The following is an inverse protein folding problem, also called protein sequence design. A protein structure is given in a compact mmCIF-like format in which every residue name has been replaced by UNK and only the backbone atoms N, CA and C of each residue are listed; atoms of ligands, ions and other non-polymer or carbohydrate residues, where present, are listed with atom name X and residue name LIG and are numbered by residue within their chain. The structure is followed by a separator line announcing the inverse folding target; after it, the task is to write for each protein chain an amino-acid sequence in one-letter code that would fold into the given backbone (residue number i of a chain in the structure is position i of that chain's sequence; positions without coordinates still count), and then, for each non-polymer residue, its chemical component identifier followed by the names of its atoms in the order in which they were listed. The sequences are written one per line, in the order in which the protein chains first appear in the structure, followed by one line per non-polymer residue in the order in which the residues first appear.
data_IF_795551546453
#
_entry.id   IF_795551546453
#
_cell.length_a   1.000
_cell.length_b   1.000
_cell.length_c   1.000
_cell.angle_alpha   90.00
_cell.angle_beta   90.00
_cell.angle_gamma   90.00
#
_symmetry.space_group_name_H-M   'P 1'
#
loop_
_entity.id
_entity.type
_entity.pdbx_description
1 polymer ?
#
# COMPACT_ATOMS: atom_id res chain seq x y z
N UNK A 1 -89.81 40.02 -18.57
CA UNK A 1 -90.29 39.49 -17.98
C UNK A 1 -89.54 39.61 -16.40
N UNK A 2 -90.56 40.05 -15.49
CA UNK A 2 -90.06 40.11 -13.60
C UNK A 2 -90.76 39.65 -12.55
N UNK A 3 -90.49 38.74 -11.78
CA UNK A 3 -90.30 39.52 -10.52
C UNK A 3 -89.41 39.66 -9.34
N UNK A 4 -90.30 41.70 -9.07
CA UNK A 4 -90.17 41.80 -7.78
C UNK A 4 -88.86 41.52 -6.58
N UNK A 5 -88.62 42.53 -6.29
CA UNK A 5 -88.39 43.77 -5.42
C UNK A 5 -87.93 42.60 -4.25
N UNK A 6 -87.44 43.44 -3.06
CA UNK A 6 -87.12 44.65 -2.69
C UNK A 6 -86.18 44.80 -1.38
N UNK A 7 -85.87 46.21 -0.71
CA UNK A 7 -85.21 46.63 0.23
C UNK A 7 -83.78 46.31 1.03
N UNK A 8 -82.89 47.61 1.20
CA UNK A 8 -82.20 47.44 2.46
C UNK A 8 -82.80 47.73 3.73
N UNK A 9 -82.30 48.39 4.53
CA UNK A 9 -81.06 49.20 4.63
C UNK A 9 -79.91 48.95 5.51
N UNK A 10 -79.54 50.16 5.98
CA UNK A 10 -78.51 50.45 7.09
C UNK A 10 -77.27 49.60 7.72
N UNK A 11 -76.32 50.96 7.32
CA UNK A 11 -75.05 51.16 8.50
C UNK A 11 -76.13 51.57 9.61
N UNK A 12 -75.53 50.55 10.74
CA UNK A 12 -74.73 51.52 12.05
C UNK A 12 -74.67 50.16 13.24
N UNK A 13 -73.34 51.17 13.93
CA UNK A 13 -73.29 50.26 15.26
C UNK A 13 -72.54 49.05 15.35
N UNK A 14 -71.31 49.12 15.83
CA UNK A 14 -70.79 47.55 16.39
C UNK A 14 -69.23 48.11 16.62
N UNK A 15 -68.83 48.39 17.22
CA UNK A 15 -67.30 48.47 17.81
C UNK A 15 -66.27 47.39 18.10
N UNK A 16 -65.22 47.84 17.71
CA UNK A 16 -64.01 47.36 17.04
C UNK A 16 -63.01 46.36 17.50
N UNK A 17 -63.00 45.45 16.25
CA UNK A 17 -61.86 44.31 16.54
C UNK A 17 -61.07 43.95 14.99
N UNK A 18 -60.05 44.10 15.48
CA UNK A 18 -59.30 43.12 15.17
C UNK A 18 -59.00 43.22 12.94
N UNK A 19 -57.53 43.90 12.40
CA UNK A 19 -57.35 43.89 11.62
C UNK A 19 -56.76 42.15 11.50
N UNK A 20 -57.20 41.35 10.22
CA UNK A 20 -56.91 40.47 10.11
C UNK A 20 -55.63 40.13 9.32
N UNK A 21 -54.29 40.57 10.73
CA UNK A 21 -53.17 40.09 10.05
C UNK A 21 -52.98 38.83 8.90
N UNK A 22 -52.65 39.00 7.91
CA UNK A 22 -52.70 38.13 6.80
C UNK A 22 -51.63 36.99 7.68
N UNK A 23 -51.90 35.99 8.38
CA UNK A 23 -50.40 35.37 8.28
C UNK A 23 -50.26 34.57 6.89
N UNK A 24 -49.13 35.34 6.64
CA UNK A 24 -48.05 33.88 6.18
C UNK A 24 -47.75 32.95 6.60
N UNK A 25 -48.55 32.08 6.19
CA UNK A 25 -48.13 30.69 6.38
C UNK A 25 -46.74 30.36 6.10
N UNK A 26 -45.85 30.30 6.73
CA UNK A 26 -44.46 29.56 6.47
C UNK A 26 -44.78 28.32 5.64
N UNK A 27 -44.67 28.59 3.97
CA UNK A 27 -43.92 27.58 3.36
C UNK A 27 -43.46 26.57 3.75
N UNK A 28 -43.69 25.27 3.90
CA UNK A 28 -43.05 23.96 4.43
C UNK A 28 -41.87 23.71 4.01
N UNK A 29 -40.38 24.25 4.81
CA UNK A 29 -39.26 23.99 3.81
C UNK A 29 -38.68 23.16 3.23
N UNK A 30 -38.63 23.09 1.79
CA UNK A 30 -38.13 22.05 1.07
C UNK A 30 -37.54 21.16 1.52
N UNK A 31 -37.39 19.69 1.72
CA UNK A 31 -36.60 18.75 1.91
C UNK A 31 -35.11 18.71 1.70
N UNK A 32 -34.15 18.87 2.76
CA UNK A 32 -33.13 18.93 2.64
C UNK A 32 -32.23 18.48 1.45
N UNK A 33 -31.80 18.85 0.24
CA UNK A 33 -31.10 18.47 -0.52
C UNK A 33 -30.23 17.82 -0.45
N UNK A 34 -30.45 16.50 -0.61
CA UNK A 34 -29.22 15.22 -0.15
C UNK A 34 -28.16 16.07 -0.96
N UNK A 35 -26.97 16.01 0.12
CA UNK A 35 -25.84 16.37 -0.63
C UNK A 35 -25.15 14.54 -1.26
N UNK A 36 -24.99 15.26 -2.13
CA UNK A 36 -24.34 13.54 -2.61
C UNK A 36 -23.25 13.05 -1.65
N UNK A 37 -23.13 11.63 -1.45
CA UNK A 37 -21.89 11.60 -1.17
C UNK A 37 -20.73 11.65 -1.40
N UNK A 38 -19.61 11.66 -0.20
CA UNK A 38 -18.65 12.88 -0.97
C UNK A 38 -17.68 11.28 -2.10
N UNK A 39 -17.17 12.04 -3.16
CA UNK A 39 -15.98 11.19 -3.80
C UNK A 39 -15.28 9.99 -2.51
N UNK A 40 -15.36 8.84 -3.85
CA UNK A 40 -14.53 8.06 -2.81
C UNK A 40 -12.71 8.99 -3.15
N UNK A 41 -11.98 8.81 -1.47
CA UNK A 41 -10.91 9.18 -1.03
C UNK A 41 -10.08 8.65 -2.54
N UNK A 42 -8.86 9.35 -2.97
CA UNK A 42 -7.94 8.70 -3.79
C UNK A 42 -7.52 7.44 -3.25
N UNK A 43 -7.04 6.35 -4.12
CA UNK A 43 -6.12 5.56 -3.06
C UNK A 43 -4.59 5.77 -3.20
N UNK A 44 -4.77 5.87 -1.51
CA UNK A 44 -3.33 6.29 -0.82
C UNK A 44 -2.47 5.18 -0.91
N UNK A 45 -1.17 4.71 -1.57
CA UNK A 45 -0.17 4.70 -0.69
C UNK A 45 0.13 4.21 0.45
N UNK A 46 -0.34 3.51 1.31
CA UNK A 46 0.18 2.82 2.71
C UNK A 46 2.16 3.63 2.58
N UNK A 47 1.70 4.63 3.77
CA UNK A 47 2.99 5.30 4.30
C UNK A 47 3.85 4.25 4.18
N UNK A 48 5.22 4.10 4.47
CA UNK A 48 6.62 3.21 3.74
C UNK A 48 6.52 2.14 2.63
N UNK A 49 5.11 2.05 2.01
CA UNK A 49 5.21 1.86 0.39
C UNK A 49 6.15 2.54 -0.73
N UNK A 50 6.40 3.95 -0.43
CA UNK A 50 7.59 4.51 -1.40
C UNK A 50 8.84 4.16 -0.73
N UNK A 51 9.27 4.37 0.32
CA UNK A 51 10.53 4.00 1.02
C UNK A 51 10.89 2.60 0.67
N UNK A 52 10.08 1.25 0.70
CA UNK A 52 10.50 0.10 0.35
C UNK A 52 10.83 -0.13 -1.39
N UNK A 53 10.08 0.65 -2.09
CA UNK A 53 9.90 0.49 -3.47
C UNK A 53 11.73 1.61 -3.72
N UNK A 54 12.01 2.53 -3.35
CA UNK A 54 12.82 3.60 -3.37
C UNK A 54 14.15 3.03 -2.62
N UNK A 55 14.19 1.96 -2.05
CA UNK A 55 14.71 1.26 -0.90
C UNK A 55 15.56 0.19 -2.27
N UNK A 56 14.16 -0.81 -2.62
CA UNK A 56 14.76 -1.69 -3.55
C UNK A 56 15.48 -1.34 -4.64
N UNK A 57 14.45 -0.18 -5.65
CA UNK A 57 15.79 0.04 -6.31
C UNK A 57 16.93 0.91 -6.07
N UNK A 58 17.14 1.08 -5.31
CA UNK A 58 18.52 1.72 -5.11
C UNK A 58 19.53 0.40 -4.53
N UNK A 59 18.78 -0.76 -3.54
CA UNK A 59 19.38 -2.00 -3.39
C UNK A 59 19.75 -2.63 -4.78
N UNK A 60 19.09 -2.26 -5.80
CA UNK A 60 19.00 -3.39 -6.84
C UNK A 60 20.28 -2.07 -7.91
N UNK A 61 20.47 -1.59 -7.66
CA UNK A 61 21.43 -0.65 -8.84
C UNK A 61 22.58 -1.59 -8.50
N UNK A 62 23.65 -1.41 -9.77
CA UNK A 62 24.26 -2.02 -9.71
C UNK A 62 26.16 -1.38 -8.72
N UNK A 63 26.11 -0.04 -8.99
CA UNK A 63 26.62 0.47 -7.75
C UNK A 63 26.31 -0.14 -6.86
N UNK A 64 25.33 -0.15 -6.15
CA UNK A 64 25.06 -0.23 -4.80
C UNK A 64 25.16 -2.71 -4.86
N UNK A 65 24.61 -2.64 -5.55
CA UNK A 65 24.97 -4.55 -5.40
C UNK A 65 26.59 -4.69 -5.44
N UNK A 66 27.03 -4.28 -6.26
CA UNK A 66 28.38 -4.26 -6.22
C UNK A 66 29.45 -4.36 -4.17
N UNK A 67 28.68 -3.05 -4.05
CA UNK A 67 29.19 -2.54 -3.10
C UNK A 67 28.67 -3.32 -1.53
N UNK A 68 27.59 -3.93 -1.86
CA UNK A 68 27.54 -4.91 -1.13
C UNK A 68 28.01 -6.61 -1.31
N UNK A 69 28.10 -6.55 -2.49
CA UNK A 69 29.26 -8.17 -2.48
C UNK A 69 30.57 -7.96 -2.42
N UNK A 70 30.94 -6.60 -2.01
CA UNK A 70 32.34 -6.32 -1.40
C UNK A 70 32.09 -6.23 0.09
N UNK A 71 31.12 -5.77 1.05
CA UNK A 71 31.18 -6.13 2.15
C UNK A 71 30.59 -7.72 2.36
N UNK A 72 29.94 -8.05 1.61
CA UNK A 72 30.06 -9.35 1.98
C UNK A 72 30.95 -10.25 1.94
N UNK A 73 31.94 -10.17 0.96
CA UNK A 73 33.33 -10.80 0.87
C UNK A 73 34.12 -10.48 2.31
N UNK A 74 33.75 -9.04 2.92
CA UNK A 74 34.19 -8.63 4.07
C UNK A 74 34.24 -9.60 5.50
N UNK A 75 32.93 -9.80 5.10
CA UNK A 75 32.21 -9.84 6.19
C UNK A 75 32.36 -11.66 6.70
N UNK A 76 32.86 -12.49 5.58
CA UNK A 76 33.08 -13.78 6.10
C UNK A 76 34.42 -14.21 6.93
N UNK A 77 34.93 -13.69 7.49
CA UNK A 77 36.40 -13.84 7.94
C UNK A 77 36.54 -13.80 9.08
N UNK A 78 35.13 -13.94 9.94
CA UNK A 78 35.20 -14.02 11.29
C UNK A 78 33.87 -14.98 11.50
N UNK A 79 34.24 -16.11 12.39
CA UNK A 79 33.51 -17.73 12.91
C UNK A 79 33.42 -17.39 14.02
N UNK A 80 34.15 -16.83 15.46
CA UNK A 80 33.84 -16.97 16.66
C UNK A 80 32.96 -16.27 17.56
N UNK A 81 32.11 -17.21 18.31
CA UNK A 81 31.50 -16.49 18.88
C UNK A 81 30.06 -15.89 18.86
N UNK A 82 29.59 -14.98 19.75
CA UNK A 82 28.72 -13.84 19.35
C UNK A 82 28.62 -12.84 18.04
N UNK A 83 30.23 -12.35 17.83
CA UNK A 83 30.71 -12.23 16.72
C UNK A 83 30.49 -12.44 15.57
N UNK A 84 30.88 -13.80 15.56
CA UNK A 84 30.28 -14.96 14.33
C UNK A 84 28.93 -14.82 13.92
N UNK A 85 27.94 -14.55 15.46
CA UNK A 85 26.38 -14.58 14.62
C UNK A 85 25.97 -13.46 14.23
N UNK A 86 26.49 -12.38 14.32
CA UNK A 86 26.05 -11.13 14.34
C UNK A 86 26.88 -11.38 12.41
N UNK A 87 28.01 -11.52 12.58
CA UNK A 87 28.55 -11.79 10.50
C UNK A 87 27.27 -12.84 10.41
N UNK A 88 27.09 -13.95 10.80
CA UNK A 88 26.40 -14.33 9.99
C UNK A 88 24.86 -13.96 9.61
N UNK A 89 24.41 -13.11 10.35
CA UNK A 89 22.91 -12.18 10.54
C UNK A 89 22.98 -11.23 8.97
N UNK A 90 24.66 -10.53 9.39
CA UNK A 90 24.96 -9.88 8.25
C UNK A 90 25.04 -10.12 6.73
N UNK A 91 25.88 -11.11 6.84
CA UNK A 91 26.24 -11.87 5.26
C UNK A 91 24.37 -12.42 4.48
N UNK A 92 24.17 -13.25 5.83
CA UNK A 92 22.45 -13.56 5.33
C UNK A 92 21.92 -11.99 4.67
N UNK A 93 21.52 -11.20 5.03
CA UNK A 93 21.19 -9.63 4.94
C UNK A 93 21.68 -9.87 3.80
N UNK A 94 23.10 -9.35 3.89
CA UNK A 94 23.80 -9.03 2.57
C UNK A 94 23.52 -9.74 1.12
N UNK A 95 23.44 -11.16 1.43
CA UNK A 95 23.22 -12.31 0.25
C UNK A 95 21.75 -12.23 0.28
N UNK A 96 20.57 -12.12 0.99
CA UNK A 96 19.38 -11.50 0.52
C UNK A 96 19.19 -10.36 -0.23
N UNK A 97 19.72 -8.69 -0.17
CA UNK A 97 19.64 -7.69 -0.73
C UNK A 97 20.22 -7.98 -2.10
N UNK A 98 21.70 -8.84 -2.45
CA UNK A 98 21.81 -8.91 -3.81
C UNK A 98 21.40 -9.82 -4.62
N UNK A 99 20.28 -10.05 -4.22
CA UNK A 99 19.30 -11.16 -4.78
C UNK A 99 17.87 -9.64 -6.02
N UNK A 100 18.30 -8.52 -5.24
CA UNK A 100 17.52 -7.84 -5.92
C UNK A 100 18.66 -7.23 -7.02
N UNK A 101 18.59 -7.38 -8.41
CA UNK A 101 19.32 -6.82 -9.09
C UNK A 101 18.99 -6.13 -10.55
N UNK A 102 19.53 -4.89 -10.96
CA UNK A 102 18.77 -4.36 -12.33
C UNK A 102 20.16 -4.14 -13.45
N UNK A 103 20.06 -4.82 -14.23
CA UNK A 103 20.73 -4.84 -15.36
C UNK A 103 20.67 -4.31 -16.57
N UNK A 104 20.81 -2.94 -17.18
CA UNK A 104 20.32 -2.21 -17.98
C UNK A 104 21.08 -2.18 -19.08
N UNK A 105 22.37 -2.98 -18.90
CA UNK A 105 22.49 -3.35 -20.81
C UNK A 105 21.97 -4.27 -21.69
N UNK A 106 21.02 -3.66 -22.13
CA UNK A 106 20.44 -4.63 -23.49
C UNK A 106 21.23 -4.11 -24.40
N UNK A 107 22.02 -4.87 -24.30
CA UNK A 107 23.28 -5.41 -25.13
C UNK A 107 22.82 -6.54 -25.64
N UNK A 108 22.57 -6.90 -27.21
CA UNK A 108 22.34 -8.35 -27.53
C UNK A 108 23.36 -9.48 -27.85
N UNK A 109 23.07 -9.75 -26.56
CA UNK A 109 24.53 -11.37 -26.05
C UNK A 109 23.80 -12.61 -25.44
N UNK A 110 24.23 -13.58 -25.42
CA UNK A 110 23.60 -14.89 -25.02
C UNK A 110 22.78 -14.63 -23.47
N UNK A 111 23.27 -13.46 -23.17
CA UNK A 111 22.74 -13.19 -21.44
C UNK A 111 21.53 -12.51 -21.38
N UNK A 112 20.81 -11.87 -22.48
CA UNK A 112 20.06 -11.10 -22.46
C UNK A 112 18.72 -11.68 -21.57
N UNK A 113 18.21 -13.38 -21.89
CA UNK A 113 17.18 -13.84 -21.34
C UNK A 113 17.77 -13.94 -19.61
N UNK A 114 18.62 -13.98 -19.18
CA UNK A 114 18.92 -14.36 -17.88
C UNK A 114 18.80 -12.65 -17.04
N UNK A 115 19.56 -11.49 -17.73
CA UNK A 115 19.01 -10.21 -17.57
C UNK A 115 17.57 -9.91 -17.57
N UNK A 116 17.19 -10.27 -18.28
CA UNK A 116 15.56 -9.69 -18.27
C UNK A 116 14.83 -11.00 -17.41
N UNK A 117 15.17 -11.49 -17.00
CA UNK A 117 14.37 -12.70 -16.14
C UNK A 117 15.19 -12.04 -14.55
N UNK A 118 16.28 -11.81 -14.09
CA UNK A 118 16.63 -10.77 -13.17
C UNK A 118 15.66 -9.48 -12.64
N UNK A 119 15.73 -8.66 -14.23
CA UNK A 119 15.10 -7.05 -13.88
C UNK A 119 13.65 -7.49 -13.69
N UNK A 120 12.75 -8.69 -14.44
CA UNK A 120 11.85 -9.32 -14.03
C UNK A 120 11.63 -9.55 -12.94
N UNK A 121 12.08 -10.04 -12.69
CA UNK A 121 12.27 -10.96 -10.85
C UNK A 121 12.37 -8.92 -9.83
N UNK A 122 12.93 -8.23 -10.13
CA UNK A 122 13.08 -7.09 -9.05
C UNK A 122 12.23 -6.30 -9.75
N UNK A 123 11.31 -6.05 -10.32
CA UNK A 123 9.99 -5.43 -11.29
C UNK A 123 8.95 -6.21 -10.19
N UNK A 124 8.81 -7.51 -10.54
CA UNK A 124 7.85 -8.41 -9.92
C UNK A 124 7.47 -8.51 -8.42
N UNK A 125 8.56 -8.43 -7.46
CA UNK A 125 9.07 -7.86 -6.67
C UNK A 125 8.36 -6.68 -5.91
N UNK A 126 8.88 -5.67 -6.51
CA UNK A 126 8.51 -4.20 -6.09
C UNK A 126 6.78 -4.32 -6.55
N UNK A 127 6.74 -4.58 -8.00
CA UNK A 127 4.55 -4.24 -8.02
C UNK A 127 4.27 -5.23 -7.33
N UNK A 128 4.26 -6.74 -6.76
CA UNK A 128 3.53 -7.30 -5.83
C UNK A 128 3.53 -6.73 -4.49
N UNK A 129 4.74 -5.99 -3.91
CA UNK A 129 4.89 -5.40 -2.83
C UNK A 129 3.75 -4.28 -2.76
N UNK A 130 3.89 -3.82 -3.44
CA UNK A 130 2.93 -2.60 -3.90
C UNK A 130 1.58 -2.71 -4.13
N UNK A 131 1.31 -3.68 -4.58
CA UNK A 131 0.14 -4.42 -4.86
C UNK A 131 -0.68 -4.66 -3.46
N UNK A 132 0.28 -5.92 -2.98
CA UNK A 132 -0.04 -6.36 -1.63
C UNK A 132 -0.46 -5.16 -0.71
N UNK A 133 0.56 -4.32 0.03
CA UNK A 133 0.32 -3.25 0.55
C UNK A 133 -0.64 -2.22 0.39
N UNK A 134 -1.26 -1.73 -0.91
CA UNK A 134 -2.33 -1.13 -1.42
C UNK A 134 -3.86 -1.77 -1.16
N UNK A 135 -3.56 -3.57 -1.27
CA UNK A 135 -4.93 -4.47 -0.96
C UNK A 135 -5.20 -3.94 0.94
N UNK A 136 -4.11 -3.84 0.95
CA UNK A 136 -4.13 -4.19 2.63
C UNK A 136 -4.46 -2.86 3.31
N UNK A 137 -4.47 -1.58 2.52
CA UNK A 137 -4.04 -0.25 2.95
C UNK A 137 -5.92 -0.12 2.83
N UNK A 138 -6.65 -0.87 1.31
CA UNK A 138 -7.96 -0.82 1.61
C UNK A 138 -8.77 -1.82 2.54
N UNK A 139 -8.27 -2.47 2.89
CA UNK A 139 -8.69 -3.59 4.05
C UNK A 139 -10.29 -3.18 5.30
N UNK A 140 -10.94 -3.05 5.03
CA UNK A 140 -11.71 -2.59 6.13
C UNK A 140 -12.83 -4.25 6.46
N UNK A 141 -12.97 -4.39 8.29
CA UNK A 141 -12.30 -3.42 9.12
C UNK A 141 -10.57 -3.06 9.73
N UNK A 142 -10.19 -2.13 10.11
CA UNK A 142 -9.06 -1.65 10.10
C UNK A 142 -7.81 -2.81 11.16
N UNK A 143 -7.09 -3.46 10.70
CA UNK A 143 -6.50 -4.58 11.68
C UNK A 143 -5.79 -4.01 12.90
N UNK A 144 -5.80 -4.38 14.01
CA UNK A 144 -4.86 -3.88 15.29
C UNK A 144 -3.52 -3.70 15.08
N UNK A 145 -2.27 -3.07 15.69
CA UNK A 145 -1.41 -2.79 15.52
C UNK A 145 -0.33 -4.09 15.32
N UNK A 146 -0.81 -5.11 16.35
CA UNK A 146 0.72 -6.21 16.12
C UNK A 146 -0.05 -7.03 14.67
N UNK A 147 -1.06 -7.66 14.24
CA UNK A 147 -1.60 -7.65 12.88
C UNK A 147 -0.67 -6.82 11.75
N UNK A 148 -1.26 -5.75 12.21
CA UNK A 148 -0.42 -4.65 11.10
C UNK A 148 1.04 -4.87 10.78
N UNK A 149 1.72 -5.48 12.06
CA UNK A 149 3.12 -5.27 11.50
C UNK A 149 3.87 -6.62 11.58
N UNK A 150 2.60 -7.54 11.80
CA UNK A 150 3.10 -9.23 10.73
C UNK A 150 2.86 -9.10 9.38
N UNK A 151 1.44 -8.45 8.97
CA UNK A 151 1.39 -8.16 7.97
C UNK A 151 2.35 -7.39 7.36
N UNK A 152 2.28 -6.54 7.75
CA UNK A 152 3.57 -5.88 7.58
C UNK A 152 5.23 -6.53 7.01
N UNK A 153 5.48 -7.75 7.98
CA UNK A 153 6.58 -8.36 7.35
C UNK A 153 6.45 -9.16 5.99
N UNK A 154 5.37 -9.83 6.63
CA UNK A 154 4.24 -10.83 5.47
C UNK A 154 4.59 -10.69 4.09
N UNK A 155 4.27 -8.84 3.52
CA UNK A 155 4.12 -8.43 2.13
C UNK A 155 5.52 -8.85 1.50
N UNK A 156 6.91 -8.48 2.21
CA UNK A 156 7.73 -8.60 1.39
C UNK A 156 8.24 -9.98 1.29
N UNK A 157 8.29 -10.73 2.31
CA UNK A 157 8.42 -12.09 2.08
C UNK A 157 7.93 -12.77 0.89
N UNK A 158 6.29 -12.75 1.00
CA UNK A 158 5.62 -13.29 -0.20
C UNK A 158 5.61 -12.43 -1.89
N UNK A 159 5.51 -11.16 -1.58
CA UNK A 159 6.33 -10.95 -3.12
C UNK A 159 7.69 -11.38 -3.63
N UNK A 160 8.72 -11.40 -2.55
CA UNK A 160 9.78 -11.67 -3.30
C UNK A 160 9.79 -13.60 -3.28
N UNK A 161 8.85 -14.33 -2.08
CA UNK A 161 8.92 -15.63 -3.53
C UNK A 161 7.95 -15.87 -4.31
N UNK A 162 7.12 -14.57 -4.79
CA UNK A 162 6.13 -14.91 -5.96
C UNK A 162 6.83 -14.50 -7.16
N UNK A 163 8.06 -12.96 -6.53
CA UNK A 163 8.75 -13.14 -7.77
C UNK A 163 9.99 -14.03 -8.08
N UNK A 164 10.52 -14.54 -7.07
CA UNK A 164 11.60 -15.65 -7.55
C UNK A 164 10.56 -16.58 -7.94
N UNK A 165 9.44 -17.24 -7.99
CA UNK A 165 8.82 -18.23 -8.87
C UNK A 165 8.52 -17.65 -10.79
N UNK A 166 7.62 -16.39 -10.23
CA UNK A 166 8.11 -15.73 -11.78
C UNK A 166 9.35 -15.64 -12.45
N UNK A 167 10.38 -15.32 -11.84
CA UNK A 167 11.68 -15.31 -12.23
C UNK A 167 11.80 -16.73 -12.86
N UNK A 168 11.79 -17.80 -12.07
CA UNK A 168 11.86 -19.32 -12.46
C UNK A 168 11.36 -19.72 -14.03
N UNK A 169 9.84 -19.57 -13.51
CA UNK A 169 8.68 -19.91 -14.38
C UNK A 169 9.68 -19.10 -15.88
N UNK A 170 9.81 -18.08 -15.95
CA UNK A 170 10.61 -17.00 -17.21
C UNK A 170 12.32 -18.23 -17.89
N UNK A 171 12.99 -17.85 -16.68
CA UNK A 171 14.11 -18.81 -17.21
C UNK A 171 13.49 -20.27 -17.84
N UNK A 172 11.99 -21.13 -17.29
CA UNK A 172 11.87 -22.27 -17.98
C UNK A 172 11.04 -22.71 -18.88
N UNK A 173 10.40 -21.21 -19.34
CA UNK A 173 10.10 -21.42 -20.55
C UNK A 173 10.65 -20.49 -21.89
N UNK A 174 11.90 -20.15 -21.51
CA UNK A 174 12.76 -19.66 -22.68
C UNK A 174 14.14 -20.37 -23.14
N UNK A 175 13.76 -21.21 -21.80
CA UNK A 175 15.11 -22.25 -21.98
C UNK A 175 15.22 -23.01 -23.43
N UNK A 176 14.98 -22.62 -24.81
CA UNK A 176 15.15 -23.25 -25.65
C UNK A 176 16.27 -23.90 -26.70
N UNK A 177 17.09 -24.18 -25.47
CA UNK A 177 18.40 -25.46 -25.74
C UNK A 177 19.41 -24.31 -25.48
N UNK A 178 19.62 -23.90 -24.28
CA UNK A 178 21.25 -23.11 -23.44
C UNK A 178 20.99 -23.68 -22.27
N UNK A 179 20.15 -24.84 -21.92
CA UNK A 179 20.31 -25.15 -20.02
C UNK A 179 21.83 -25.36 -19.61
N UNK A 180 22.28 -24.32 -19.50
CA UNK A 180 24.11 -24.46 -19.12
C UNK A 180 23.88 -23.98 -17.57
N UNK A 181 22.62 -23.06 -16.73
CA UNK A 181 22.30 -22.42 -15.71
C UNK A 181 21.51 -23.24 -14.89
N UNK A 182 20.20 -23.86 -16.00
CA UNK A 182 19.49 -25.17 -15.54
C UNK A 182 19.43 -25.97 -14.95
N UNK A 183 20.67 -26.52 -15.48
CA UNK A 183 21.46 -27.90 -14.47
C UNK A 183 22.39 -27.75 -13.18
N UNK A 184 21.89 -27.03 -12.80
CA UNK A 184 22.33 -26.89 -11.82
C UNK A 184 21.56 -27.58 -10.31
N UNK A 185 21.58 -28.20 -9.75
CA UNK A 185 20.70 -28.60 -8.62
C UNK A 185 19.99 -27.81 -7.61
N UNK A 186 21.09 -26.89 -7.28
CA UNK A 186 21.35 -25.67 -6.40
C UNK A 186 20.43 -24.53 -7.06
N UNK A 187 20.11 -24.64 -8.17
CA UNK A 187 19.42 -23.05 -8.67
C UNK A 187 17.94 -22.43 -8.15
N UNK A 188 17.12 -23.41 -7.89
CA UNK A 188 16.06 -23.64 -7.59
C UNK A 188 16.38 -23.46 -5.57
N UNK A 189 16.76 -23.78 -4.92
CA UNK A 189 17.17 -23.48 -3.61
C UNK A 189 17.99 -22.09 -3.16
N UNK A 190 18.78 -22.32 -3.92
CA UNK A 190 19.68 -20.93 -3.67
C UNK A 190 18.90 -19.63 -4.21
N UNK A 191 17.76 -19.58 -5.50
CA UNK A 191 16.85 -18.67 -5.99
C UNK A 191 15.97 -17.86 -4.58
N UNK A 192 15.01 -19.01 -4.29
CA UNK A 192 14.11 -19.30 -3.08
C UNK A 192 14.50 -19.01 -1.50
N UNK A 193 15.85 -19.25 -0.82
CA UNK A 193 16.16 -18.64 -0.11
C UNK A 193 17.14 -17.23 -0.02
N UNK A 194 17.64 -17.11 -0.96
CA UNK A 194 17.81 -15.27 -1.74
C UNK A 194 16.83 -14.44 -1.31
N UNK A 195 15.40 -14.88 -1.66
CA UNK A 195 14.24 -14.22 -2.33
C UNK A 195 13.44 -14.03 -0.54
N UNK A 196 13.68 -15.14 0.42
CA UNK A 196 13.23 -15.53 1.70
C UNK A 196 13.94 -14.58 2.39
N UNK A 197 14.89 -14.40 2.36
CA UNK A 197 15.89 -13.54 3.11
C UNK A 197 15.68 -11.94 2.74
N UNK A 198 15.89 -11.89 1.32
CA UNK A 198 15.58 -10.09 0.66
C UNK A 198 14.41 -10.29 1.44
N UNK A 199 13.12 -10.72 1.27
CA UNK A 199 11.70 -10.56 1.67
C UNK A 199 11.93 -10.45 3.18
N UNK A 200 12.49 -11.25 4.16
CA UNK A 200 12.80 -10.70 5.39
C UNK A 200 13.42 -9.93 5.78
N UNK A 201 14.47 -9.21 5.18
CA UNK A 201 14.89 -7.96 5.85
C UNK A 201 13.81 -6.54 5.38
N UNK A 202 13.83 -6.51 4.17
CA UNK A 202 12.39 -5.40 3.74
C UNK A 202 11.19 -5.63 4.50
N UNK A 203 10.72 -7.06 5.20
CA UNK A 203 9.54 -7.24 6.04
C UNK A 203 9.71 -6.53 7.42
N UNK A 204 11.19 -6.46 8.12
CA UNK A 204 11.53 -6.04 9.32
C UNK A 204 11.91 -4.86 9.08
N UNK A 205 12.46 -3.95 8.17
CA UNK A 205 12.44 -2.56 7.88
C UNK A 205 11.00 -1.94 8.01
N UNK A 206 10.09 -2.87 7.02
CA UNK A 206 8.58 -2.21 6.97
C UNK A 206 8.33 -2.74 8.49
N UNK A 207 8.01 -3.68 9.06
CA UNK A 207 7.15 -4.06 10.34
C UNK A 207 7.71 -3.40 11.28
N UNK A 208 9.09 -2.56 11.80
CA UNK A 208 9.49 -1.56 12.81
C UNK A 208 9.35 -0.16 12.15
N UNK A 209 8.94 0.22 10.79
CA UNK A 209 8.16 1.28 10.18
C UNK A 209 7.03 1.28 10.50
N UNK A 210 5.89 0.32 10.98
CA UNK A 210 4.64 0.64 10.99
C UNK A 210 4.23 0.38 12.69
N UNK A 211 5.43 -0.29 13.54
CA UNK A 211 5.51 0.03 14.68
C UNK A 211 5.83 1.09 15.59
N UNK A 212 6.90 2.16 14.57
CA UNK A 212 7.27 3.52 15.15
C UNK A 212 6.13 4.14 15.23
N UNK A 213 4.63 4.07 14.45
CA UNK A 213 4.35 5.02 14.41
C UNK A 213 3.11 5.79 15.39
N UNK A 214 3.11 6.34 16.21
CA UNK A 214 2.12 7.11 16.94
C UNK A 214 0.92 6.92 16.14
N UNK A 215 0.06 6.73 16.26
CA UNK A 215 -1.36 7.30 16.14
C UNK A 215 -1.76 8.30 16.47
N UNK A 216 -2.62 8.93 15.23
CA UNK A 216 -3.06 10.26 14.95
C UNK A 216 -3.53 10.61 16.31
N UNK A 217 -3.47 11.55 16.86
CA UNK A 217 -3.97 11.84 17.77
C UNK A 217 -5.68 12.23 18.22
N UNK A 218 -6.26 11.73 18.78
CA UNK A 218 -7.54 11.66 19.28
C UNK A 218 -8.20 13.18 19.72
N UNK A 219 -8.11 13.90 18.80
CA UNK A 219 -8.82 15.27 19.09
C UNK A 219 -9.42 15.50 20.46
N UNK A 220 -8.66 15.88 21.15
CA UNK A 220 -9.60 15.84 23.09
C UNK A 220 -11.14 16.95 22.82
N UNK A 221 -11.45 17.50 21.73
CA UNK A 221 -12.19 18.61 21.47
C UNK A 221 -13.85 18.17 21.37
N UNK A 222 -13.55 16.73 20.76
CA UNK A 222 -14.68 16.03 20.59
C UNK A 222 -15.67 15.57 21.71
N UNK A 223 -15.10 15.63 22.84
CA UNK A 223 -15.84 15.26 23.88
C UNK A 223 -16.38 16.39 24.92
N UNK A 224 -17.17 17.67 24.51
CA UNK A 224 -18.18 18.26 25.60
C UNK A 224 -19.77 18.24 25.01
N UNK A 225 -20.10 16.92 25.93
CA UNK A 225 -22.10 16.85 25.83
C UNK A 225 -22.44 18.42 26.73
N UNK A 226 -22.51 19.31 25.77
CA UNK A 226 -23.38 20.14 26.48
C UNK A 226 -24.50 19.97 26.85
N UNK A 227 -25.39 19.27 27.87
CA UNK A 227 -26.43 19.55 28.75
C UNK A 227 -26.63 18.42 30.13
#
# INVERSE_FOLDING_TARGET
MTPWTLSGPDRQAGSPLLRPVVQSRPLDPLPPRLTPPPPPAPPRLPAGAGLLAGAAVLVGSPWVNEQLRQWQSELVKRDDGIVGLITGIGNTALYGLTWLRWDLGLEDGPDLTYRLSENLRTVLFIVLALWLLRRLAAATPVPPRGHRALVAFAVPVLAAVAAAIGGLVVLLFDDGGHARQLTSPYLVPDTLSSALFCGSVFGVLLAWLTARRKPPATDPTASTPRR
#
